data_IF_007136215364
#
_entry.id   IF_007136215364
#
_cell.length_a   1.000
_cell.length_b   1.000
_cell.length_c   1.000
_cell.angle_alpha   90.00
_cell.angle_beta   90.00
_cell.angle_gamma   90.00
#
_symmetry.space_group_name_H-M   'P 1'
#
loop_
_entity.id
_entity.type
_entity.pdbx_description
1 polymer ?
#
# COMPACT_ATOMS: atom_id res chain seq x y z
N UNK A 1 16.46 -12.04 -18.17
CA UNK A 1 15.09 -12.13 -17.77
C UNK A 1 14.18 -12.33 -16.31
N UNK A 2 14.50 -13.43 -16.09
CA UNK A 2 13.95 -13.86 -14.56
C UNK A 2 14.80 -12.97 -13.43
N UNK A 3 16.03 -13.03 -13.78
CA UNK A 3 17.24 -12.09 -13.22
C UNK A 3 16.58 -10.38 -13.09
N UNK A 4 16.43 -10.03 -14.09
CA UNK A 4 15.63 -9.20 -14.44
C UNK A 4 13.96 -8.77 -13.30
N UNK A 5 13.47 -9.48 -13.15
CA UNK A 5 12.07 -9.07 -12.94
C UNK A 5 12.41 -9.52 -11.42
N UNK A 6 12.80 -9.97 -10.67
CA UNK A 6 13.51 -10.03 -9.24
C UNK A 6 14.53 -8.95 -9.13
N UNK A 7 15.27 -8.54 -9.61
CA UNK A 7 15.87 -6.84 -9.97
C UNK A 7 14.16 -5.71 -9.63
N UNK A 8 13.43 -5.88 -10.55
CA UNK A 8 12.48 -5.01 -10.38
C UNK A 8 11.35 -5.18 -9.46
N UNK A 9 11.69 -6.32 -8.87
CA UNK A 9 10.61 -6.26 -7.73
C UNK A 9 11.32 -5.96 -6.28
N UNK A 10 12.78 -5.90 -6.20
CA UNK A 10 13.38 -5.77 -5.01
C UNK A 10 13.13 -4.07 -4.47
N UNK A 11 13.04 -3.00 -5.46
CA UNK A 11 12.72 -1.81 -5.32
C UNK A 11 11.62 -1.10 -5.12
N UNK A 12 10.36 -2.17 -5.43
CA UNK A 12 8.83 -2.07 -5.14
C UNK A 12 8.73 -2.55 -3.63
N UNK A 13 9.13 -3.62 -3.24
CA UNK A 13 9.38 -4.21 -1.94
C UNK A 13 9.91 -2.89 -1.06
N UNK A 14 10.75 -2.46 -1.18
CA UNK A 14 11.38 -1.52 -0.49
C UNK A 14 10.76 -0.22 -0.25
N UNK A 15 10.10 -0.17 -1.07
CA UNK A 15 9.15 1.57 -1.18
C UNK A 15 7.88 0.84 -0.56
N UNK A 16 7.17 0.26 -0.12
CA UNK A 16 5.88 -0.78 0.23
C UNK A 16 6.43 -0.53 2.06
N UNK A 17 7.39 -1.39 2.02
CA UNK A 17 8.26 -1.06 3.78
C UNK A 17 7.99 -0.21 3.96
N UNK A 18 8.82 0.79 3.66
CA UNK A 18 9.18 1.91 3.84
C UNK A 18 7.52 3.37 3.71
N UNK A 19 6.78 2.68 2.85
CA UNK A 19 5.67 3.12 2.79
C UNK A 19 4.77 2.89 4.05
N UNK A 20 4.60 1.56 4.45
CA UNK A 20 4.14 0.88 6.11
C UNK A 20 4.64 1.22 7.01
N UNK A 21 5.73 1.69 7.12
CA UNK A 21 6.90 2.09 8.16
C UNK A 21 6.75 3.77 8.29
N UNK A 22 6.14 4.61 6.95
CA UNK A 22 5.80 5.92 7.65
C UNK A 22 4.38 5.97 8.20
N UNK A 23 3.74 5.34 8.04
CA UNK A 23 1.96 4.74 8.50
C UNK A 23 2.00 4.19 9.64
N UNK A 24 2.93 5.06 10.55
CA UNK A 24 2.60 4.64 11.97
C UNK A 24 1.64 5.24 12.40
N UNK A 25 0.64 4.60 13.42
CA UNK A 25 -0.91 4.96 13.79
C UNK A 25 -0.71 5.95 14.76
N UNK A 26 0.27 6.53 15.14
CA UNK A 26 0.05 7.66 16.05
C UNK A 26 -0.20 9.03 15.45
N UNK A 27 -1.10 9.31 15.67
CA UNK A 27 -2.20 10.31 14.94
C UNK A 27 -2.72 11.24 15.87
N UNK A 28 -1.58 12.46 16.11
CA UNK A 28 -2.16 13.31 16.92
C UNK A 28 -3.62 13.85 17.02
N UNK A 29 -3.87 13.61 17.89
CA UNK A 29 -5.53 14.76 18.68
C UNK A 29 -5.48 16.08 18.08
N UNK A 30 -6.98 15.97 17.45
CA UNK A 30 -7.90 17.06 17.03
C UNK A 30 -6.97 18.60 17.15
N UNK A 31 -6.70 19.42 16.20
CA UNK A 31 -7.06 20.64 15.90
C UNK A 31 -7.63 20.41 14.54
N UNK A 32 -9.70 21.25 14.81
CA UNK A 32 -10.29 20.99 13.60
C UNK A 32 -9.91 21.63 12.68
N UNK A 33 -10.17 21.71 11.54
CA UNK A 33 -10.74 22.14 10.42
C UNK A 33 -9.95 22.29 9.19
N UNK A 34 -9.14 23.61 9.63
CA UNK A 34 -7.54 23.82 8.53
C UNK A 34 -6.69 22.81 8.23
N UNK A 35 -6.59 22.10 9.10
CA UNK A 35 -5.92 20.58 9.64
C UNK A 35 -6.18 19.82 8.54
N UNK A 36 -7.30 19.69 8.21
CA UNK A 36 -7.99 18.56 7.71
C UNK A 36 -7.84 18.41 6.10
N UNK A 37 -8.34 19.49 5.40
CA UNK A 37 -7.95 19.83 3.91
C UNK A 37 -6.37 19.13 3.81
N UNK A 38 -5.77 19.55 4.43
CA UNK A 38 -4.18 19.37 4.20
C UNK A 38 -4.00 17.61 4.46
N UNK A 39 -4.64 16.91 5.86
CA UNK A 39 -4.86 15.29 5.79
C UNK A 39 -5.62 14.84 5.00
N UNK A 40 -6.55 15.26 4.64
CA UNK A 40 -7.67 14.65 3.31
C UNK A 40 -6.19 14.31 2.04
N UNK A 41 -5.91 15.77 1.80
CA UNK A 41 -5.23 15.44 0.32
C UNK A 41 -3.54 14.52 0.97
N UNK A 42 -3.66 14.49 2.08
CA UNK A 42 -1.99 13.30 2.54
C UNK A 42 -2.67 11.99 2.45
N UNK A 43 -4.22 12.04 3.13
CA UNK A 43 -4.46 10.44 2.84
C UNK A 43 -4.45 9.90 1.49
N UNK A 44 -5.01 10.98 0.83
CA UNK A 44 -5.61 10.42 -0.44
C UNK A 44 -3.93 9.72 -0.93
N UNK A 45 -2.66 10.83 -0.92
CA UNK A 45 -1.83 10.80 -1.94
C UNK A 45 -0.97 9.34 -1.22
N UNK A 46 -1.13 8.84 0.15
CA UNK A 46 -0.65 7.87 0.81
C UNK A 46 -1.47 6.33 0.09
N UNK A 47 -3.04 7.06 -0.27
CA UNK A 47 -3.60 5.47 -0.76
C UNK A 47 -3.18 5.35 -2.37
N UNK A 48 -3.08 6.49 -2.70
CA UNK A 48 -2.89 6.18 -3.96
C UNK A 48 -1.25 5.54 -4.31
N UNK A 49 -0.36 5.99 -3.29
CA UNK A 49 0.98 5.61 -3.35
C UNK A 49 1.00 3.77 -3.33
N UNK A 50 0.48 3.69 -2.24
CA UNK A 50 -0.02 2.14 -1.80
C UNK A 50 -0.61 1.45 -2.89
N UNK A 51 -1.62 1.77 -4.00
CA UNK A 51 -2.44 1.62 -4.61
C UNK A 51 -1.65 1.17 -5.89
N UNK A 52 -0.51 1.94 -6.45
CA UNK A 52 0.45 1.98 -7.25
C UNK A 52 1.50 0.77 -6.93
N UNK A 53 1.84 0.76 -5.54
CA UNK A 53 2.78 -0.39 -5.46
C UNK A 53 2.18 -1.82 -5.53
N UNK A 54 0.83 -1.95 -5.15
CA UNK A 54 0.26 -3.22 -5.66
C UNK A 54 0.09 -3.39 -6.79
N UNK A 55 -0.09 -2.34 -7.68
CA UNK A 55 -0.56 -2.62 -9.27
C UNK A 55 0.31 -3.22 -9.53
N UNK A 56 1.82 -2.51 -9.59
CA UNK A 56 3.15 -2.89 -9.87
C UNK A 56 3.40 -4.47 -9.41
N UNK A 57 3.35 -5.01 -8.28
CA UNK A 57 3.34 -6.18 -7.76
C UNK A 57 2.84 -7.41 -8.65
N UNK A 58 1.36 -6.34 -8.98
CA UNK A 58 0.13 -7.63 -9.52
C UNK A 58 0.96 -7.55 -10.91
N UNK A 59 1.23 -6.45 -11.51
CA UNK A 59 1.95 -6.69 -13.33
C UNK A 59 2.94 -7.63 -12.92
N UNK A 60 4.20 -7.50 -12.30
CA UNK A 60 5.63 -8.11 -11.88
C UNK A 60 5.07 -9.74 -11.89
N UNK A 61 4.08 -10.23 -11.16
CA UNK A 61 3.65 -11.10 -10.48
C UNK A 61 3.13 -12.40 -11.82
N UNK A 62 2.21 -11.55 -12.42
CA UNK A 62 1.45 -11.80 -13.70
C UNK A 62 2.54 -12.03 -14.93
N UNK A 63 3.82 -11.28 -15.20
CA UNK A 63 4.68 -11.76 -16.04
C UNK A 63 5.91 -12.90 -15.65
N UNK A 64 6.01 -12.66 -14.03
CA UNK A 64 6.19 -13.76 -13.87
C UNK A 64 5.65 -15.29 -13.89
N UNK A 65 4.48 -15.43 -13.82
CA UNK A 65 3.83 -16.97 -13.73
C UNK A 65 3.36 -16.84 -15.33
N UNK A 66 3.52 -16.39 -16.47
CA UNK A 66 3.55 -15.90 -18.14
C UNK A 66 5.00 -16.74 -17.71
N UNK A 67 6.17 -16.32 -17.70
CA UNK A 67 7.25 -16.74 -17.93
C UNK A 67 7.83 -18.02 -17.52
N UNK A 68 7.46 -18.08 -16.23
CA UNK A 68 7.26 -19.90 -15.13
C UNK A 68 6.95 -21.03 -16.24
N UNK A 69 5.14 -20.53 -16.74
CA UNK A 69 4.49 -21.39 -17.27
C UNK A 69 5.77 -21.58 -18.78
N UNK A 70 6.27 -20.92 -19.05
CA UNK A 70 7.05 -21.02 -20.65
C UNK A 70 8.36 -21.98 -20.09
N UNK A 71 9.09 -21.87 -18.93
CA UNK A 71 10.27 -22.79 -18.69
C UNK A 71 10.17 -23.49 -17.31
N UNK A 72 10.56 -25.03 -17.55
CA UNK A 72 10.30 -25.71 -16.08
C UNK A 72 11.97 -24.85 -14.90
N UNK A 73 13.22 -24.45 -15.40
CA UNK A 73 14.39 -24.10 -14.49
C UNK A 73 14.33 -22.70 -14.27
N UNK A 74 13.07 -21.75 -14.29
CA UNK A 74 12.88 -20.48 -13.55
C UNK A 74 11.80 -20.81 -12.13
N UNK A 75 11.52 -21.19 -12.08
CA UNK A 75 10.34 -21.98 -10.85
C UNK A 75 11.44 -21.07 -9.30
N UNK A 76 12.71 -21.47 -9.27
CA UNK A 76 13.24 -21.91 -7.97
C UNK A 76 13.86 -19.83 -7.45
N UNK A 77 14.16 -18.91 -8.42
CA UNK A 77 14.73 -17.75 -7.93
C UNK A 77 13.73 -17.11 -7.30
N UNK A 78 12.22 -17.01 -7.53
CA UNK A 78 10.85 -16.27 -7.28
C UNK A 78 10.26 -16.70 -6.06
N UNK A 79 10.45 -18.00 -5.94
CA UNK A 79 10.34 -18.74 -4.64
C UNK A 79 11.03 -18.04 -3.08
N UNK A 80 11.91 -17.64 -3.29
CA UNK A 80 13.33 -16.54 -2.10
C UNK A 80 12.54 -15.93 -1.68
N UNK A 81 12.31 -14.84 -2.83
CA UNK A 81 11.41 -13.54 -2.59
C UNK A 81 10.17 -14.08 -2.05
N UNK A 82 9.15 -15.01 -2.33
CA UNK A 82 8.11 -15.17 -1.95
C UNK A 82 8.40 -15.61 -0.94
N UNK A 83 9.13 -16.61 0.00
CA UNK A 83 9.33 -17.85 1.01
C UNK A 83 9.85 -16.83 2.32
N UNK A 84 10.38 -15.18 2.19
CA UNK A 84 10.93 -14.69 3.43
C UNK A 84 9.92 -14.07 5.10
N UNK A 85 10.09 -13.51 5.66
CA UNK A 85 9.71 -13.51 6.61
C UNK A 85 8.67 -12.32 6.95
N UNK A 86 9.01 -11.37 5.67
CA UNK A 86 8.37 -10.41 5.22
C UNK A 86 8.03 -10.62 3.50
N UNK A 87 7.59 -11.93 3.06
CA UNK A 87 7.34 -11.57 2.15
C UNK A 87 6.63 -10.67 1.17
N UNK A 88 6.75 -10.66 -0.49
CA UNK A 88 5.95 -9.89 -0.93
C UNK A 88 4.55 -10.09 -0.77
N UNK A 89 3.89 -10.84 -0.42
CA UNK A 89 2.17 -11.41 -0.33
C UNK A 89 1.76 -11.00 0.73
N UNK A 90 2.64 -11.28 1.99
CA UNK A 90 2.13 -10.73 3.13
C UNK A 90 1.84 -8.90 3.37
N UNK A 91 3.16 -8.46 2.36
CA UNK A 91 3.02 -6.72 2.89
C UNK A 91 2.33 -6.37 1.42
N UNK A 92 1.77 -7.05 0.84
CA UNK A 92 0.60 -6.79 -0.08
C UNK A 92 -0.57 -6.58 0.05
N UNK A 93 -0.57 -7.88 1.04
CA UNK A 93 -1.53 -7.84 2.10
C UNK A 93 -1.90 -6.69 3.57
N UNK A 94 -0.83 -6.60 4.27
CA UNK A 94 -0.33 -5.03 4.57
C UNK A 94 -1.19 -3.76 4.13
N UNK A 95 -0.69 -4.12 3.11
CA UNK A 95 -0.72 -2.42 2.41
C UNK A 95 -2.46 -2.68 2.01
N UNK A 96 -3.36 -3.88 1.50
CA UNK A 96 -4.65 -3.56 1.66
C UNK A 96 -5.35 -3.43 2.58
N UNK A 97 -5.01 -3.73 4.11
CA UNK A 97 -5.16 -3.64 4.90
C UNK A 97 -5.12 -2.46 6.05
N UNK A 98 -3.81 -1.88 5.55
CA UNK A 98 -3.59 -0.23 5.26
C UNK A 98 -4.68 0.75 4.45
N UNK A 99 -4.87 0.19 3.37
CA UNK A 99 -5.64 1.14 2.46
C UNK A 99 -7.37 1.15 3.45
N UNK A 100 -7.75 0.00 3.88
CA UNK A 100 -8.91 -0.08 4.15
C UNK A 100 -8.84 0.89 5.50
N UNK A 101 -8.14 0.60 6.60
CA UNK A 101 -8.03 1.66 8.11
C UNK A 101 -8.08 2.81 7.31
N UNK A 102 -7.11 3.56 6.42
CA UNK A 102 -6.98 5.22 5.94
C UNK A 102 -8.42 5.45 5.42
N UNK A 103 -9.09 4.38 4.78
CA UNK A 103 -10.23 5.20 3.74
C UNK A 103 -11.41 5.11 5.02
N UNK A 104 -11.23 4.30 6.31
CA UNK A 104 -12.05 4.02 7.38
C UNK A 104 -12.21 5.57 8.12
N UNK A 105 -10.65 5.98 8.36
CA UNK A 105 -10.44 6.84 9.17
C UNK A 105 -10.61 8.19 8.37
N UNK A 106 -10.83 8.50 6.86
CA UNK A 106 -11.32 9.65 6.33
C UNK A 106 -12.85 9.43 6.42
N UNK A 107 -13.38 8.62 5.94
CA UNK A 107 -15.07 8.30 6.41
C UNK A 107 -14.88 8.75 7.63
N UNK A 108 -15.30 8.64 8.81
CA UNK A 108 -14.98 9.05 9.97
C UNK A 108 -15.11 10.55 10.47
N UNK A 109 -13.48 11.30 10.01
CA UNK A 109 -13.27 12.06 10.20
C UNK A 109 -14.11 13.70 9.27
N UNK A 110 -14.53 12.76 8.16
CA UNK A 110 -15.87 13.58 6.85
C UNK A 110 -17.10 13.46 7.89
N UNK A 111 -17.88 12.41 8.31
CA UNK A 111 -18.98 12.34 9.09
C UNK A 111 -19.00 13.38 10.45
N UNK A 112 -17.47 13.42 11.18
CA UNK A 112 -17.41 14.24 12.11
C UNK A 112 -17.41 15.63 11.91
N UNK A 113 -17.72 15.93 10.80
CA UNK A 113 -17.19 17.33 10.01
C UNK A 113 -18.45 17.45 9.65
N UNK A 114 -19.07 16.77 9.22
CA UNK A 114 -20.83 16.72 8.66
C UNK A 114 -21.35 17.33 9.99
N UNK A 115 -21.50 16.50 10.65
CA UNK A 115 -21.98 16.53 12.48
C UNK A 115 -21.90 17.71 13.29
N UNK A 116 -20.33 18.56 13.04
CA UNK A 116 -20.15 19.57 13.19
C UNK A 116 -20.81 21.03 12.47
N UNK A 117 -20.83 21.08 10.78
CA UNK A 117 -21.30 21.74 10.45
C UNK A 117 -23.04 21.91 10.47
N UNK A 118 -23.86 20.60 10.71
CA UNK A 118 -25.16 20.49 10.79
C UNK A 118 -25.93 21.01 11.86
N UNK A 119 -25.05 20.72 13.01
CA UNK A 119 -25.40 21.62 14.47
C UNK A 119 -25.05 22.81 14.50
N UNK A 120 -24.72 23.67 13.46
CA UNK A 120 -24.28 25.31 13.38
C UNK A 120 -25.38 25.98 12.80
N UNK A 121 -26.73 25.60 12.37
CA UNK A 121 -27.58 26.02 11.46
C UNK A 121 -28.78 25.89 12.57
#
# INVERSE_FOLDING_TARGET
>A
MAFTIIESIKPVKDRLERLLSEINPTLPNHERLQINETKDLLIDEKILRLQMCIDSIEALNKQWIECAQKSKTKKENYAQTATGERNIFILKHEAKETIITLTMYKRKINNEIKQITSKRQ
#
